data_IF_437178889155
#
_entry.id   IF_437178889155
#
_cell.length_a   1.000
_cell.length_b   1.000
_cell.length_c   1.000
_cell.angle_alpha   90.00
_cell.angle_beta   90.00
_cell.angle_gamma   90.00
#
_symmetry.space_group_name_H-M   'P 1'
#
loop_
_entity.id
_entity.type
_entity.pdbx_description
1 polymer ?
#
# COMPACT_ATOMS: atom_id res chain seq x y z
N UNK A 1 -6.05 -11.81 12.63
CA UNK A 1 -4.82 -11.39 13.11
C UNK A 1 -4.13 -11.93 14.16
N UNK A 2 -4.40 -13.03 15.04
CA UNK A 2 -3.05 -13.34 16.18
C UNK A 2 -2.37 -14.73 15.22
N UNK A 3 -2.64 -14.99 13.74
CA UNK A 3 -1.82 -16.42 13.03
C UNK A 3 -0.94 -15.42 12.68
N UNK A 4 -0.63 -13.69 12.91
CA UNK A 4 0.85 -12.79 11.94
C UNK A 4 1.29 -12.23 13.04
N UNK A 5 1.25 -12.43 14.80
CA UNK A 5 2.64 -12.16 15.47
C UNK A 5 3.83 -12.42 15.46
N UNK A 6 4.34 -13.48 14.43
CA UNK A 6 5.48 -13.54 13.72
C UNK A 6 5.98 -12.81 12.82
N UNK A 7 4.97 -12.15 11.76
CA UNK A 7 5.92 -11.45 10.99
C UNK A 7 5.36 -9.65 11.58
N UNK A 8 4.99 -9.58 12.16
CA UNK A 8 5.10 -8.60 13.14
C UNK A 8 6.26 -8.31 13.68
N UNK A 9 6.54 -9.07 14.53
CA UNK A 9 7.63 -8.85 15.03
C UNK A 9 8.89 -9.07 14.38
N UNK A 10 9.20 -9.79 13.22
CA UNK A 10 9.61 -9.55 12.64
C UNK A 10 10.03 -8.33 11.71
N UNK A 11 8.87 -7.86 11.72
CA UNK A 11 8.95 -6.20 11.09
C UNK A 11 9.04 -5.19 12.26
N UNK A 12 9.21 -5.50 13.47
CA UNK A 12 9.58 -5.06 14.56
C UNK A 12 11.19 -5.22 15.10
N UNK A 13 12.05 -6.05 13.72
CA UNK A 13 13.52 -5.69 14.07
C UNK A 13 14.14 -7.21 14.89
N UNK A 14 12.79 -8.05 15.71
CA UNK A 14 13.42 -9.16 16.02
C UNK A 14 13.85 -10.41 15.06
N UNK A 15 14.12 -11.59 15.51
CA UNK A 15 14.63 -12.05 15.04
C UNK A 15 13.73 -13.40 15.41
N UNK A 16 13.07 -14.11 14.04
CA UNK A 16 12.20 -15.01 14.21
C UNK A 16 12.86 -16.44 13.41
N UNK A 17 12.61 -17.18 14.28
CA UNK A 17 13.02 -18.66 13.96
C UNK A 17 11.91 -19.46 13.52
N UNK A 18 12.19 -20.77 12.93
CA UNK A 18 11.04 -21.63 12.56
C UNK A 18 11.45 -22.91 13.39
N UNK A 19 10.53 -23.67 13.84
CA UNK A 19 10.69 -25.02 14.89
C UNK A 19 10.45 -25.75 13.93
N UNK A 20 10.71 -26.82 13.52
CA UNK A 20 10.03 -27.80 12.86
C UNK A 20 9.27 -29.13 13.32
N UNK A 21 7.81 -28.88 13.46
CA UNK A 21 6.86 -30.25 13.95
C UNK A 21 6.15 -31.13 13.22
N UNK A 22 6.43 -32.30 13.56
CA UNK A 22 5.58 -33.36 12.86
C UNK A 22 4.30 -33.54 13.02
N UNK A 23 3.74 -33.42 11.96
CA UNK A 23 1.89 -33.07 11.37
C UNK A 23 2.07 -34.83 10.67
N UNK A 24 1.00 -35.20 11.60
CA UNK A 24 0.13 -36.48 11.43
C UNK A 24 -0.79 -35.82 10.89
N UNK A 25 -1.59 -36.93 9.63
CA UNK A 25 -2.30 -36.92 8.83
C UNK A 25 -3.73 -37.09 9.97
N UNK A 26 -5.06 -36.24 9.51
CA UNK A 26 -5.94 -36.35 10.57
C UNK A 26 -6.94 -37.56 10.12
N UNK A 27 -7.28 -38.40 10.58
CA UNK A 27 -7.96 -39.87 10.34
C UNK A 27 -9.28 -39.50 10.10
N UNK A 28 -10.34 -38.61 10.86
CA UNK A 28 -11.79 -38.67 11.11
C UNK A 28 -11.61 -36.86 10.76
N UNK A 29 -13.22 -37.11 10.47
CA UNK A 29 -13.74 -35.60 10.17
C UNK A 29 -13.71 -34.73 9.03
N UNK A 30 -14.65 -33.71 8.53
CA UNK A 30 -14.24 -32.59 7.46
C UNK A 30 -13.41 -31.63 7.61
N UNK A 31 -12.52 -31.10 7.10
CA UNK A 31 -11.83 -29.87 7.37
C UNK A 31 -12.51 -28.61 7.80
N UNK A 32 -12.39 -27.57 8.82
CA UNK A 32 -12.78 -26.21 8.85
C UNK A 32 -12.89 -25.51 8.23
N UNK A 33 -11.78 -25.78 7.05
CA UNK A 33 -11.25 -24.65 6.28
C UNK A 33 -11.92 -24.45 5.22
N UNK A 34 -13.22 -23.70 5.23
CA UNK A 34 -14.52 -23.31 4.22
C UNK A 34 -13.39 -21.97 3.59
N UNK A 35 -14.25 -21.51 2.52
CA UNK A 35 -13.87 -20.56 1.65
C UNK A 35 -13.78 -18.89 2.16
N UNK A 36 -14.65 -18.87 3.74
CA UNK A 36 -15.15 -17.63 4.06
C UNK A 36 -13.37 -17.47 4.87
N UNK A 37 -12.61 -18.26 5.34
CA UNK A 37 -11.27 -18.86 6.27
C UNK A 37 -10.26 -18.04 5.04
N UNK A 38 -10.56 -18.19 3.66
CA UNK A 38 -9.70 -17.97 2.39
C UNK A 38 -9.75 -16.31 2.63
N UNK A 39 -10.65 -15.94 2.39
CA UNK A 39 -10.90 -14.28 1.76
C UNK A 39 -10.64 -13.56 3.24
N UNK A 40 -11.44 -14.21 4.29
CA UNK A 40 -10.20 -13.26 5.44
C UNK A 40 -8.83 -13.65 5.89
N UNK A 41 -8.36 -14.66 5.48
CA UNK A 41 -6.90 -14.46 5.76
C UNK A 41 -5.78 -13.76 4.59
N UNK A 42 -6.58 -13.90 3.72
CA UNK A 42 -6.25 -12.49 2.27
C UNK A 42 -6.26 -11.48 2.99
N UNK A 43 -7.52 -11.07 3.48
CA UNK A 43 -7.51 -9.62 3.82
C UNK A 43 -6.82 -9.54 5.20
N UNK A 44 -6.45 -10.30 6.05
CA UNK A 44 -5.84 -9.97 7.37
C UNK A 44 -4.23 -10.04 6.51
N UNK A 45 -3.73 -10.29 5.36
CA UNK A 45 -2.60 -10.66 4.78
C UNK A 45 -2.39 -9.64 4.87
N UNK A 46 -3.16 -8.56 3.43
CA UNK A 46 -3.54 -7.54 3.24
C UNK A 46 -3.30 -6.37 4.03
N UNK A 47 -4.38 -6.55 4.91
CA UNK A 47 -3.62 -5.42 6.36
C UNK A 47 -2.22 -5.40 6.78
N UNK A 48 -1.69 -6.57 6.74
CA UNK A 48 0.06 -6.88 7.42
C UNK A 48 0.86 -6.30 6.36
N UNK A 49 0.42 -6.23 5.16
CA UNK A 49 1.15 -5.86 4.10
C UNK A 49 1.17 -4.13 4.16
N UNK A 50 -0.07 -4.20 4.44
CA UNK A 50 -0.09 -2.46 4.06
C UNK A 50 0.83 -2.24 5.82
N UNK A 51 0.41 -2.26 6.82
CA UNK A 51 0.52 -1.88 8.02
C UNK A 51 2.03 -2.12 8.25
N UNK A 52 2.67 -3.06 7.34
CA UNK A 52 4.26 -3.32 7.54
C UNK A 52 5.33 -2.44 6.44
N UNK A 53 4.57 -2.72 5.26
CA UNK A 53 4.62 -1.56 3.96
C UNK A 53 4.15 -0.03 3.93
N UNK A 54 3.50 0.34 4.14
CA UNK A 54 2.50 1.62 4.16
C UNK A 54 3.33 2.46 5.19
N UNK A 55 3.49 2.04 6.30
CA UNK A 55 3.97 2.79 7.47
C UNK A 55 5.41 3.29 7.14
N UNK A 56 5.90 2.82 6.08
CA UNK A 56 7.53 3.21 5.83
C UNK A 56 7.47 4.73 4.65
N UNK A 57 6.63 4.34 3.80
CA UNK A 57 6.20 5.44 2.57
C UNK A 57 5.08 5.42 1.82
N UNK A 58 3.59 5.54 2.75
CA UNK A 58 2.76 5.75 2.14
C UNK A 58 2.48 6.66 0.71
N UNK A 59 3.45 7.43 0.66
CA UNK A 59 2.93 8.29 -0.57
C UNK A 59 3.38 7.37 -1.62
N UNK A 60 4.09 6.42 -2.22
CA UNK A 60 4.96 6.24 -2.68
C UNK A 60 3.96 4.66 -3.59
N UNK A 61 2.91 4.16 -2.92
CA UNK A 61 2.58 3.05 -2.99
C UNK A 61 1.02 3.81 -3.81
N UNK A 62 0.59 4.67 -3.06
CA UNK A 62 -0.81 5.02 -3.41
C UNK A 62 -0.98 6.32 -4.36
N UNK A 63 -0.02 7.21 -3.88
CA UNK A 63 0.50 8.59 -4.80
C UNK A 63 0.90 8.19 -6.36
N UNK A 64 2.17 7.14 -6.29
CA UNK A 64 1.84 6.55 -7.76
C UNK A 64 1.31 5.97 -8.71
N UNK A 65 0.13 5.25 -8.29
CA UNK A 65 -1.11 4.63 -9.05
C UNK A 65 -1.83 5.87 -8.91
N UNK A 66 -2.27 6.60 -8.22
CA UNK A 66 -2.75 8.45 -8.19
C UNK A 66 -1.79 8.77 -9.60
N UNK A 67 -0.79 8.91 -9.03
CA UNK A 67 0.14 9.85 -10.12
C UNK A 67 -0.09 9.90 -11.66
N UNK A 68 -0.05 8.02 -12.21
CA UNK A 68 -0.32 7.32 -13.14
C UNK A 68 -1.68 7.68 -13.46
N UNK A 69 -3.20 7.25 -12.78
CA UNK A 69 -4.22 7.50 -13.27
C UNK A 69 -4.44 8.77 -13.72
N UNK A 70 -4.02 9.91 -12.78
CA UNK A 70 -4.38 11.01 -13.23
C UNK A 70 -3.42 11.84 -14.10
N UNK A 71 -2.10 11.46 -14.99
CA UNK A 71 -1.27 11.59 -15.83
C UNK A 71 -2.10 10.88 -16.77
N UNK A 72 -2.59 9.58 -17.23
CA UNK A 72 -3.71 8.97 -18.14
C UNK A 72 -4.67 9.58 -18.06
N UNK A 73 -5.80 10.35 -17.35
CA UNK A 73 -6.89 10.97 -17.63
C UNK A 73 -6.32 12.53 -18.44
N UNK A 74 -5.50 12.90 -17.60
CA UNK A 74 -5.34 14.35 -18.29
C UNK A 74 -4.54 13.85 -19.44
N UNK A 75 -3.84 13.14 -20.30
CA UNK A 75 -3.37 13.21 -21.25
C UNK A 75 -4.58 12.88 -22.51
N UNK A 76 -5.61 12.04 -22.43
CA UNK A 76 -6.63 11.66 -22.45
C UNK A 76 -7.56 12.71 -22.57
N UNK A 77 -7.88 13.90 -21.92
CA UNK A 77 -8.71 15.06 -21.59
C UNK A 77 -7.88 16.13 -22.62
N UNK A 78 -6.60 16.17 -22.79
CA UNK A 78 -6.26 17.20 -23.59
C UNK A 78 -5.85 16.23 -25.27
N UNK A 79 -6.17 15.35 -25.51
CA UNK A 79 -6.05 14.87 -26.58
C UNK A 79 -7.26 15.33 -27.21
N UNK A 80 -8.38 14.75 -26.36
CA UNK A 80 -9.62 15.21 -26.67
C UNK A 80 -10.38 16.14 -27.02
N UNK A 81 -9.72 17.44 -25.74
CA UNK A 81 -9.88 18.72 -25.97
C UNK A 81 -9.04 19.18 -27.76
N UNK A 82 -7.99 18.71 -28.22
CA UNK A 82 -7.38 19.18 -29.17
C UNK A 82 -7.73 18.61 -30.54
N UNK A 83 -8.66 17.15 -30.26
CA UNK A 83 -9.28 17.18 -31.38
C UNK A 83 -10.71 18.14 -31.55
N UNK A 84 -11.38 17.76 -30.66
CA UNK A 84 -12.36 19.09 -30.65
C UNK A 84 -11.92 20.50 -31.11
N UNK A 85 -10.84 20.84 -30.85
CA UNK A 85 -10.52 22.59 -31.42
C UNK A 85 -10.27 22.29 -32.95
N UNK A 86 -9.42 20.98 -33.54
CA UNK A 86 -9.25 20.80 -34.48
C UNK A 86 -10.18 20.52 -35.68
N UNK A 87 -10.92 20.03 -35.17
CA UNK A 87 -12.42 19.99 -35.71
C UNK A 87 -13.01 20.78 -36.07
N UNK A 88 -12.46 21.96 -35.18
CA UNK A 88 -13.84 22.92 -35.57
C UNK A 88 -12.93 24.24 -36.33
N UNK A 89 -11.89 24.37 -36.04
CA UNK A 89 -10.72 25.67 -36.72
C UNK A 89 -10.46 25.11 -37.99
N UNK A 90 -10.67 23.20 -38.29
CA UNK A 90 -9.78 22.87 -40.09
C UNK A 90 -11.37 22.52 -40.40
N UNK A 91 -11.25 22.97 -41.58
CA UNK A 91 -12.54 22.47 -42.82
C UNK A 91 -12.29 21.43 -43.31
N UNK A 92 -13.21 21.01 -43.32
CA UNK A 92 -13.54 19.57 -44.26
C UNK A 92 -13.37 18.33 -42.88
N UNK A 93 -13.43 18.36 -41.78
CA UNK A 93 -13.44 17.21 -40.63
C UNK A 93 -14.66 17.45 -40.29
N UNK A 94 -15.43 16.09 -39.53
CA UNK A 94 -16.64 15.96 -38.74
C UNK A 94 -16.56 16.30 -37.64
N UNK A 95 -17.48 16.80 -36.74
CA UNK A 95 -16.94 17.78 -35.96
C UNK A 95 -17.51 16.40 -34.72
N UNK A 96 -16.33 16.74 -33.74
CA UNK A 96 -16.27 15.58 -33.01
C UNK A 96 -16.98 15.96 -31.39
N UNK A 97 -18.18 15.96 -31.19
CA UNK A 97 -18.99 15.88 -29.78
C UNK A 97 -18.38 15.05 -28.41
N UNK A 98 -17.82 16.11 -27.66
CA UNK A 98 -17.20 15.21 -26.73
C UNK A 98 -18.10 14.47 -25.56
N UNK A 99 -19.38 15.03 -25.44
CA UNK A 99 -20.50 14.24 -24.98
C UNK A 99 -20.68 12.82 -25.00
N UNK A 100 -20.51 12.80 -26.11
CA UNK A 100 -21.03 11.77 -27.22
C UNK A 100 -20.29 10.56 -27.15
N UNK A 101 -18.17 10.76 -26.75
CA UNK A 101 -17.63 10.22 -26.32
C UNK A 101 -17.37 9.21 -25.22
N UNK A 102 -17.88 8.20 -24.72
CA UNK A 102 -17.52 7.39 -23.37
C UNK A 102 -16.06 7.76 -23.05
N UNK A 103 -15.28 7.76 -23.51
CA UNK A 103 -13.67 8.32 -23.35
C UNK A 103 -13.63 9.45 -22.81
N UNK A 104 -14.59 10.34 -23.03
CA UNK A 104 -14.51 11.73 -22.31
C UNK A 104 -14.72 11.55 -20.91
N UNK A 105 -16.00 11.16 -20.08
CA UNK A 105 -16.28 10.53 -19.11
C UNK A 105 -15.12 9.68 -18.33
N UNK A 106 -14.38 8.72 -19.14
CA UNK A 106 -13.72 7.57 -18.26
C UNK A 106 -12.29 8.93 -18.27
N UNK A 107 -11.94 9.63 -19.19
CA UNK A 107 -10.58 10.35 -18.65
C UNK A 107 -11.34 11.47 -17.46
N UNK A 108 -12.08 12.17 -17.49
CA UNK A 108 -12.72 12.73 -16.16
C UNK A 108 -12.72 11.94 -15.12
N UNK A 109 -13.03 10.95 -14.92
CA UNK A 109 -13.29 10.37 -13.78
C UNK A 109 -11.85 9.92 -13.34
N UNK A 110 -11.09 9.30 -14.17
CA UNK A 110 -9.90 9.08 -14.05
C UNK A 110 -9.15 10.19 -13.74
N UNK A 111 -9.09 11.45 -13.64
CA UNK A 111 -8.29 12.64 -13.35
C UNK A 111 -8.50 12.91 -12.08
N UNK A 112 -10.78 12.67 -11.61
CA UNK A 112 -11.21 13.35 -10.03
C UNK A 112 -10.27 11.97 -9.55
N UNK A 113 -10.40 10.32 -9.82
CA UNK A 113 -10.36 9.36 -8.86
C UNK A 113 -8.73 9.38 -8.52
N UNK A 114 -7.88 9.94 -9.65
CA UNK A 114 -6.23 10.04 -9.70
C UNK A 114 -5.87 11.20 -8.10
N UNK A 115 -6.55 12.04 -8.64
CA UNK A 115 -6.45 13.64 -7.73
C UNK A 115 -6.53 13.21 -6.21
N UNK A 116 -7.61 12.59 -6.12
CA UNK A 116 -7.72 11.91 -5.19
C UNK A 116 -7.23 11.02 -3.96
N UNK A 117 -6.10 10.15 -4.80
CA UNK A 117 -5.68 9.16 -4.42
C UNK A 117 -4.12 9.63 -4.58
N UNK A 118 -4.03 10.87 -4.78
CA UNK A 118 -2.66 12.01 -4.83
C UNK A 118 -3.07 12.59 -3.35
N UNK A 119 -4.40 12.97 -3.37
CA UNK A 119 -4.87 13.44 -2.02
C UNK A 119 -4.82 12.74 -0.93
N UNK A 120 -4.72 12.11 -0.78
CA UNK A 120 -4.92 10.53 0.21
C UNK A 120 -3.74 9.94 0.39
N UNK A 121 -2.68 9.59 0.11
CA UNK A 121 -0.71 9.63 -0.42
C UNK A 121 -0.44 10.70 0.30
N UNK A 122 -0.10 11.86 0.06
CA UNK A 122 0.33 13.00 0.57
C UNK A 122 -0.40 12.95 1.97
N UNK A 123 -1.82 12.80 2.50
CA UNK A 123 -2.27 12.68 3.92
C UNK A 123 -1.76 11.99 4.50
N UNK A 124 -1.73 10.57 4.13
CA UNK A 124 -0.98 9.54 4.67
C UNK A 124 0.73 9.69 5.01
N UNK A 125 1.35 10.31 3.99
CA UNK A 125 2.30 10.73 4.67
C UNK A 125 2.57 12.05 5.43
N UNK A 126 1.65 12.87 5.96
CA UNK A 126 1.49 13.81 6.78
C UNK A 126 1.47 13.17 7.57
N UNK A 127 0.52 12.32 7.98
CA UNK A 127 -0.12 11.57 9.48
C UNK A 127 1.34 10.58 9.93
N UNK A 128 1.88 10.13 8.97
CA UNK A 128 2.92 9.17 9.51
C UNK A 128 4.11 9.48 9.73
N UNK A 129 4.47 11.39 8.71
CA UNK A 129 5.35 12.04 9.47
C UNK A 129 5.15 12.94 10.99
N UNK A 130 4.24 13.08 11.08
CA UNK A 130 3.85 13.93 12.40
C UNK A 130 3.80 12.67 13.63
N UNK A 131 3.32 11.26 13.30
CA UNK A 131 3.48 9.59 14.14
C UNK A 131 4.65 9.46 14.40
N UNK A 132 5.59 9.65 13.59
CA UNK A 132 7.39 9.52 13.73
C UNK A 132 7.74 9.97 14.16
N UNK A 133 7.56 11.38 14.56
CA UNK A 133 8.10 12.40 15.82
C UNK A 133 8.00 12.08 17.63
N UNK A 134 6.39 11.13 17.44
CA UNK A 134 6.01 11.24 19.07
C UNK A 134 6.61 9.75 19.44
N UNK A 135 7.46 8.90 18.48
CA UNK A 135 8.32 7.80 19.41
C UNK A 135 9.92 8.00 19.56
N UNK A 136 10.41 8.30 21.00
CA UNK A 136 11.54 8.63 21.31
C UNK A 136 11.97 7.33 20.73
N UNK A 137 13.71 7.56 20.01
CA UNK A 137 14.37 6.68 19.77
C UNK A 137 14.78 5.84 20.82
N UNK A 138 14.27 4.72 20.63
CA UNK A 138 14.07 3.07 21.58
C UNK A 138 16.04 3.10 21.62
N UNK A 139 16.58 3.34 23.13
CA UNK A 139 18.09 3.43 22.97
C UNK A 139 17.63 2.30 24.34
N UNK A 140 18.13 0.63 23.59
CA UNK A 140 18.53 -0.19 24.04
C UNK A 140 19.15 -0.04 25.50
N UNK A 141 18.20 -0.16 26.48
CA UNK A 141 19.19 -0.07 27.84
C UNK A 141 19.72 -1.10 28.49
N UNK A 142 19.15 -2.28 28.41
CA UNK A 142 19.34 -3.48 29.00
C UNK A 142 18.86 -4.66 27.63
N UNK A 143 19.71 -6.05 27.94
CA UNK A 143 19.38 -6.99 26.95
C UNK A 143 19.09 -8.37 28.64
N UNK A 144 17.85 -8.63 27.94
CA UNK A 144 17.68 -10.33 28.80
C UNK A 144 18.36 -11.32 28.07
N UNK A 145 19.92 -11.37 28.28
CA UNK A 145 20.64 -12.71 28.15
C UNK A 145 21.75 -12.58 28.67
N UNK A 146 21.81 -13.66 29.76
CA UNK A 146 22.74 -13.38 30.78
C UNK A 146 24.11 -14.25 30.14
N UNK A 147 25.47 -12.96 30.65
CA UNK A 147 26.40 -13.47 30.31
C UNK A 147 27.60 -12.72 29.11
N UNK A 148 27.79 -11.12 29.18
CA UNK A 148 29.35 -11.39 28.79
C UNK A 148 29.78 -10.58 30.27
N UNK A 149 30.64 -10.90 30.84
CA UNK A 149 31.63 -9.82 31.99
C UNK A 149 32.43 -9.21 30.78
N UNK A 150 32.50 -7.74 30.96
CA UNK A 150 33.68 -7.08 30.65
C UNK A 150 33.49 -6.37 31.61
N UNK A 151 34.99 -6.96 32.31
CA UNK A 151 35.57 -5.97 32.91
C UNK A 151 36.50 -4.95 32.49
N UNK A 152 35.74 -3.77 33.03
CA UNK A 152 36.70 -2.48 32.75
C UNK A 152 37.21 -2.01 34.25
N UNK A 153 38.10 -2.77 33.57
CA UNK A 153 39.42 -2.04 34.53
C UNK A 153 39.92 -0.55 34.86
N UNK A 154 40.24 -0.37 35.26
CA UNK A 154 40.82 1.34 35.49
C UNK A 154 42.13 0.93 34.81
N UNK A 155 41.82 2.46 34.39
CA UNK A 155 42.63 3.17 33.97
C UNK A 155 42.54 4.61 33.64
#
# INVERSE_FOLDING_TARGET
MHRFVPVLAAAKGWKVTEIVVEHHARPFGHSKYGVSRIIKGFLDLLTIYFLTGFAQRPLHLIGSAGLLCFSIGSLGLVYLTGAWIVTRVVAGFEEVHLHEKALFYYCITAVLLGAQWLAAGLLAELITSIARRQIPPASVAETAGGASSTTVGQE
#
